data_IF_919198820430
#
_entry.id   IF_919198820430
#
_cell.length_a   1.000
_cell.length_b   1.000
_cell.length_c   1.000
_cell.angle_alpha   90.00
_cell.angle_beta   90.00
_cell.angle_gamma   90.00
#
_symmetry.space_group_name_H-M   'P 1'
#
loop_
_entity.id
_entity.type
_entity.pdbx_description
1 polymer ?
#
# COMPACT_ATOMS: atom_id res chain seq x y z
N UNK A 1 -11.19 25.74 6.30
CA UNK A 1 -11.74 24.92 7.05
C UNK A 1 -11.93 23.65 5.96
N UNK A 2 -10.35 22.63 6.01
CA UNK A 2 -10.09 21.80 4.72
C UNK A 2 -10.39 20.40 5.18
N UNK A 3 -11.27 19.36 4.85
CA UNK A 3 -12.14 18.31 5.69
C UNK A 3 -10.57 17.53 5.07
N UNK A 4 -10.22 16.97 5.63
CA UNK A 4 -9.00 16.25 5.45
C UNK A 4 -9.69 14.50 5.81
N UNK A 5 -10.56 14.31 4.21
CA UNK A 5 -10.88 12.94 4.43
C UNK A 5 -9.57 12.14 4.16
N UNK A 6 -9.27 11.59 5.24
CA UNK A 6 -8.48 10.20 5.30
C UNK A 6 -9.23 9.15 4.55
N UNK A 7 -8.82 8.48 3.37
CA UNK A 7 -9.57 7.37 2.67
C UNK A 7 -9.00 6.40 3.69
N UNK A 8 -9.54 6.50 5.39
CA UNK A 8 -9.40 4.85 5.73
C UNK A 8 -9.55 3.86 4.92
N UNK A 9 -8.72 3.02 4.50
CA UNK A 9 -9.22 1.84 3.75
C UNK A 9 -9.87 0.82 4.31
N UNK A 10 -10.91 1.05 3.57
CA UNK A 10 -12.17 0.01 3.75
C UNK A 10 -11.67 -1.42 4.29
N UNK A 11 -11.73 -1.44 5.91
CA UNK A 11 -11.71 -2.84 6.71
C UNK A 11 -12.72 -3.50 5.89
N UNK A 12 -12.78 -4.32 4.92
CA UNK A 12 -13.75 -5.61 4.64
C UNK A 12 -13.54 -6.42 6.06
N UNK A 13 -14.17 -6.43 7.00
CA UNK A 13 -15.07 -7.48 8.06
C UNK A 13 -15.89 -8.84 6.91
N UNK A 14 -14.49 -9.20 6.49
CA UNK A 14 -14.61 -10.37 5.67
C UNK A 14 -14.67 -11.26 7.26
N UNK A 15 -16.15 -12.32 7.13
CA UNK A 15 -16.47 -13.15 8.37
C UNK A 15 -15.19 -14.12 8.02
N UNK A 16 -14.61 -14.30 8.96
CA UNK A 16 -13.34 -14.81 9.05
C UNK A 16 -14.05 -16.02 9.95
N UNK A 17 -14.12 -17.52 9.04
CA UNK A 17 -14.63 -18.43 9.00
C UNK A 17 -13.27 -18.92 10.61
N UNK A 18 -13.58 -18.77 11.46
CA UNK A 18 -12.16 -18.64 11.89
C UNK A 18 -12.92 -20.35 12.63
N UNK A 19 -11.53 -20.82 12.23
CA UNK A 19 -10.83 -22.18 12.58
C UNK A 19 -10.01 -21.96 13.85
N UNK A 20 -10.67 -21.81 14.82
CA UNK A 20 -10.38 -21.18 16.21
C UNK A 20 -9.58 -22.52 16.90
N UNK A 21 -8.61 -22.03 17.70
CA UNK A 21 -8.61 -23.48 18.85
C UNK A 21 -9.62 -23.61 19.94
N UNK A 22 -10.00 -24.80 19.88
CA UNK A 22 -11.09 -25.01 20.99
C UNK A 22 -11.18 -23.73 22.01
N UNK A 23 -12.64 -23.22 22.21
CA UNK A 23 -12.91 -22.89 23.24
C UNK A 23 -13.65 -23.68 24.28
N UNK A 24 -13.04 -23.71 25.41
CA UNK A 24 -13.78 -24.64 26.10
C UNK A 24 -15.00 -24.18 27.15
N UNK A 25 -16.11 -24.43 26.87
CA UNK A 25 -17.31 -23.71 27.87
C UNK A 25 -17.76 -24.48 29.16
N UNK A 26 -17.68 -23.83 30.54
CA UNK A 26 -18.10 -25.08 31.59
C UNK A 26 -19.44 -25.34 30.86
N UNK A 27 -19.21 -27.05 31.03
CA UNK A 27 -20.55 -27.69 30.90
C UNK A 27 -20.95 -28.33 29.25
N UNK A 28 -19.92 -27.93 28.22
CA UNK A 28 -20.29 -28.83 27.04
C UNK A 28 -20.08 -30.01 27.08
N UNK A 29 -20.91 -30.50 26.31
CA UNK A 29 -20.73 -32.44 26.37
C UNK A 29 -19.41 -32.27 25.19
N UNK A 30 -18.73 -33.47 26.00
CA UNK A 30 -17.72 -33.89 25.04
C UNK A 30 -17.92 -34.12 23.33
N UNK A 31 -17.01 -32.91 22.72
CA UNK A 31 -17.10 -33.10 21.24
C UNK A 31 -16.96 -34.91 20.60
N UNK A 32 -17.25 -34.84 19.71
CA UNK A 32 -17.09 -36.44 19.60
C UNK A 32 -15.62 -36.50 19.03
N UNK A 33 -14.48 -37.47 19.64
CA UNK A 33 -13.03 -37.43 20.04
C UNK A 33 -12.86 -36.82 18.36
N UNK A 34 -11.25 -36.67 18.10
CA UNK A 34 -10.70 -36.30 17.30
C UNK A 34 -9.91 -37.33 16.53
N UNK A 35 -10.00 -37.46 15.49
CA UNK A 35 -9.38 -38.84 14.37
C UNK A 35 -7.78 -38.13 14.55
N UNK A 36 -7.20 -38.35 15.29
CA UNK A 36 -5.61 -37.80 15.43
C UNK A 36 -4.51 -38.21 14.32
N UNK A 37 -5.19 -39.39 13.27
CA UNK A 37 -4.63 -39.79 12.19
C UNK A 37 -5.00 -39.70 11.17
N UNK A 38 -6.37 -38.66 11.12
CA UNK A 38 -7.25 -38.35 10.17
C UNK A 38 -5.86 -37.48 9.32
N UNK A 39 -6.00 -37.21 8.21
CA UNK A 39 -5.45 -35.85 7.70
C UNK A 39 -6.27 -35.07 7.21
N UNK A 40 -5.71 -33.74 7.20
CA UNK A 40 -6.59 -32.51 6.86
C UNK A 40 -6.20 -31.66 5.65
N UNK A 41 -7.41 -30.86 4.98
CA UNK A 41 -6.97 -29.57 3.76
C UNK A 41 -7.01 -28.65 4.16
N UNK A 42 -6.33 -27.64 3.81
CA UNK A 42 -6.70 -26.59 4.03
C UNK A 42 -6.72 -25.54 2.95
N UNK A 43 -7.68 -24.66 2.50
CA UNK A 43 -7.83 -23.54 1.55
C UNK A 43 -7.11 -22.47 1.83
N UNK A 44 -6.44 -21.19 1.25
CA UNK A 44 -6.02 -19.81 1.16
C UNK A 44 -6.98 -19.29 0.42
N UNK A 45 -6.96 -18.00 0.60
CA UNK A 45 -7.68 -16.76 -0.14
C UNK A 45 -7.35 -15.52 0.21
N UNK A 46 -7.33 -14.88 -0.77
CA UNK A 46 -6.99 -12.96 -1.15
C UNK A 46 -8.30 -13.02 -1.31
N UNK A 47 -8.89 -11.60 -0.63
CA UNK A 47 -10.31 -10.90 -1.37
C UNK A 47 -9.71 -9.81 -1.53
N UNK A 48 -10.70 -9.31 -2.32
CA UNK A 48 -10.34 -7.59 -2.95
C UNK A 48 -10.78 -7.08 -4.54
N UNK A 49 -11.61 -6.57 -5.04
CA UNK A 49 -11.54 -6.72 -6.09
C UNK A 49 -10.26 -5.32 -6.75
N UNK A 50 -9.88 -5.26 -7.84
CA UNK A 50 -8.78 -5.06 -8.13
C UNK A 50 -7.60 -4.69 -7.24
N UNK A 51 -7.22 -5.93 -6.75
CA UNK A 51 -6.18 -5.74 -5.38
C UNK A 51 -4.62 -6.35 -6.96
N UNK A 52 -3.67 -5.69 -6.62
CA UNK A 52 -2.50 -6.28 -7.13
C UNK A 52 -1.92 -8.17 -6.39
N UNK A 53 -2.89 -8.17 -5.25
CA UNK A 53 -2.76 -9.34 -4.85
C UNK A 53 -3.05 -10.69 -5.73
N UNK A 54 -4.26 -10.32 -6.23
CA UNK A 54 -5.04 -11.61 -7.35
C UNK A 54 -4.20 -11.77 -8.25
N UNK A 55 -3.23 -11.38 -8.91
CA UNK A 55 -2.33 -11.25 -9.81
C UNK A 55 -0.85 -11.81 -9.47
N UNK A 56 -0.59 -11.57 -8.31
CA UNK A 56 0.81 -11.88 -7.39
C UNK A 56 0.92 -13.01 -7.17
N UNK A 57 1.83 -14.28 -7.23
CA UNK A 57 1.99 -15.14 -6.58
C UNK A 57 2.46 -14.57 -5.02
N UNK A 58 1.49 -15.30 -4.15
CA UNK A 58 1.67 -15.04 -2.43
C UNK A 58 2.24 -16.26 -1.92
N UNK A 59 2.84 -16.69 -1.24
CA UNK A 59 3.57 -17.63 -0.26
C UNK A 59 3.13 -17.73 0.56
N UNK A 60 2.40 -19.04 1.50
CA UNK A 60 1.90 -19.16 2.75
C UNK A 60 2.71 -20.14 3.22
N UNK A 61 3.29 -19.86 4.32
CA UNK A 61 4.02 -21.13 5.16
C UNK A 61 2.90 -21.98 6.22
N UNK A 62 3.50 -22.55 6.58
CA UNK A 62 2.57 -23.23 7.88
C UNK A 62 3.47 -23.74 8.75
N UNK A 63 3.49 -23.42 9.94
CA UNK A 63 4.37 -24.01 10.72
C UNK A 63 3.65 -24.59 12.06
N UNK A 64 3.89 -26.27 11.96
CA UNK A 64 3.08 -27.11 13.26
C UNK A 64 3.65 -26.46 14.60
N UNK A 65 3.20 -25.89 15.04
CA UNK A 65 3.15 -25.14 16.35
C UNK A 65 2.77 -26.36 18.18
N UNK A 66 1.84 -26.87 18.28
CA UNK A 66 1.50 -27.62 18.86
C UNK A 66 0.55 -28.61 18.27
N UNK A 67 0.81 -30.15 18.98
CA UNK A 67 0.24 -31.38 18.69
C UNK A 67 -1.18 -31.24 19.23
N UNK A 68 -2.44 -32.22 18.73
CA UNK A 68 -3.32 -31.71 19.44
C UNK A 68 -4.02 -33.49 19.70
N UNK A 69 -4.19 -33.55 21.01
CA UNK A 69 -5.04 -34.86 21.42
C UNK A 69 -6.25 -35.64 20.85
N UNK A 70 -6.83 -36.59 21.30
CA UNK A 70 -8.26 -36.86 20.88
C UNK A 70 -9.24 -35.96 21.59
N UNK A 71 -8.47 -35.40 22.52
CA UNK A 71 -9.58 -34.68 23.56
C UNK A 71 -9.54 -33.35 23.43
N UNK A 72 -8.96 -32.69 22.44
CA UNK A 72 -8.26 -31.53 21.46
C UNK A 72 -7.61 -30.18 22.50
N UNK A 73 -6.89 -31.12 23.36
CA UNK A 73 -5.81 -30.05 24.13
C UNK A 73 -4.65 -30.17 23.27
N UNK A 74 -4.01 -29.07 23.41
CA UNK A 74 -2.69 -28.75 22.76
C UNK A 74 -1.44 -29.01 23.33
N UNK A 75 -0.80 -29.53 22.70
CA UNK A 75 1.21 -29.58 23.18
C UNK A 75 1.96 -29.40 22.31
N UNK A 76 2.44 -28.04 22.99
CA UNK A 76 3.64 -27.19 21.72
C UNK A 76 4.59 -28.28 21.50
N UNK A 77 5.14 -28.12 20.17
CA UNK A 77 6.13 -28.90 19.61
C UNK A 77 7.61 -28.44 19.83
N UNK A 78 8.64 -28.94 20.00
CA UNK A 78 10.20 -28.95 20.95
C UNK A 78 10.40 -27.24 20.07
N UNK A 79 10.19 -26.93 18.67
CA UNK A 79 10.50 -26.11 18.11
C UNK A 79 9.55 -24.88 18.53
N UNK A 80 8.55 -25.08 19.60
CA UNK A 80 7.79 -24.00 19.83
C UNK A 80 7.94 -23.77 21.57
N UNK A 81 8.67 -24.71 22.10
CA UNK A 81 8.73 -24.99 23.30
C UNK A 81 8.45 -23.19 24.27
N UNK A 82 7.84 -23.25 25.23
CA UNK A 82 7.23 -22.03 25.58
C UNK A 82 6.29 -21.09 25.40
N UNK A 83 5.63 -21.66 24.03
CA UNK A 83 4.71 -21.12 23.69
C UNK A 83 3.04 -21.33 24.20
N UNK A 84 2.09 -20.55 24.90
CA UNK A 84 1.40 -20.74 25.49
C UNK A 84 0.14 -21.34 24.63
N UNK A 85 -0.06 -22.30 24.31
CA UNK A 85 -1.50 -23.15 23.65
C UNK A 85 -2.39 -23.69 24.34
N UNK A 86 -2.53 -23.76 25.49
CA UNK A 86 -3.66 -23.35 26.47
C UNK A 86 -5.32 -23.28 26.31
N UNK A 87 -6.04 -23.93 26.27
CA UNK A 87 -7.48 -23.23 26.08
C UNK A 87 -7.52 -22.23 26.51
N UNK A 88 -8.29 -21.01 25.45
CA UNK A 88 -9.05 -20.16 25.71
C UNK A 88 -10.32 -19.81 26.10
N UNK A 89 -11.01 -19.22 27.96
CA UNK A 89 -12.58 -19.17 27.79
C UNK A 89 -13.24 -18.63 26.64
N UNK A 90 -14.60 -19.10 26.54
CA UNK A 90 -15.20 -18.80 25.68
C UNK A 90 -16.22 -17.55 26.02
N UNK A 91 -16.00 -17.46 27.23
CA UNK A 91 -16.86 -15.95 27.91
C UNK A 91 -17.02 -14.56 27.28
N UNK A 92 -16.23 -14.63 26.54
CA UNK A 92 -15.72 -13.01 25.78
C UNK A 92 -15.34 -13.68 24.28
N UNK A 93 -15.70 -13.60 23.34
CA UNK A 93 -15.29 -13.72 22.61
C UNK A 93 -14.27 -12.94 21.38
N UNK A 94 -14.34 -11.55 21.84
CA UNK A 94 -13.27 -10.90 21.61
C UNK A 94 -11.81 -10.52 22.46
N UNK A 95 -12.45 -11.15 23.58
CA UNK A 95 -11.01 -11.13 24.47
C UNK A 95 -10.03 -12.20 23.61
N UNK A 96 -10.91 -13.54 23.63
CA UNK A 96 -10.56 -15.15 23.29
C UNK A 96 -9.75 -14.85 22.10
N UNK A 97 -10.27 -13.85 20.94
CA UNK A 97 -9.35 -13.56 19.66
C UNK A 97 -8.49 -12.83 19.90
N UNK A 98 -8.54 -11.80 21.20
CA UNK A 98 -7.31 -10.86 21.25
C UNK A 98 -5.93 -11.96 21.15
N UNK A 99 -6.27 -12.75 22.52
CA UNK A 99 -5.23 -13.69 23.11
C UNK A 99 -4.41 -14.51 21.51
N UNK A 100 -5.69 -15.35 21.19
CA UNK A 100 -5.01 -16.25 19.81
C UNK A 100 -4.01 -15.33 18.66
N UNK A 101 -5.04 -14.12 18.75
CA UNK A 101 -3.68 -13.02 18.01
C UNK A 101 -2.72 -12.81 18.35
N UNK A 102 -2.31 -12.66 19.79
CA UNK A 102 -1.14 -12.40 20.20
C UNK A 102 -0.34 -13.49 20.45
N UNK A 103 -0.75 -14.80 20.45
CA UNK A 103 -0.29 -16.01 20.63
C UNK A 103 0.22 -16.12 19.04
N UNK A 104 -0.46 -16.24 18.39
CA UNK A 104 0.29 -16.18 16.70
C UNK A 104 1.28 -15.14 16.27
N UNK A 105 1.53 -13.93 17.03
CA UNK A 105 2.60 -13.13 16.76
C UNK A 105 3.96 -13.32 17.91
N UNK A 106 3.56 -13.95 18.95
CA UNK A 106 4.24 -14.87 19.98
C UNK A 106 5.35 -16.11 19.00
N UNK A 107 4.19 -16.71 18.44
CA UNK A 107 4.58 -17.95 17.45
C UNK A 107 5.82 -17.03 16.26
N UNK A 108 5.19 -16.29 15.61
CA UNK A 108 5.90 -15.68 14.68
C UNK A 108 7.10 -14.94 14.88
N UNK A 109 7.20 -14.10 16.05
CA UNK A 109 8.86 -14.02 16.62
C UNK A 109 9.65 -15.04 16.92
N UNK A 110 9.08 -16.15 17.39
CA UNK A 110 10.17 -17.52 17.79
C UNK A 110 10.42 -18.05 16.45
N UNK A 111 10.09 -17.95 15.16
CA UNK A 111 10.67 -18.10 14.33
C UNK A 111 11.69 -18.33 13.77
N UNK A 112 12.90 -18.53 14.03
CA UNK A 112 14.22 -18.91 13.11
C UNK A 112 14.56 -19.70 11.96
N UNK A 113 15.74 -19.49 11.38
CA UNK A 113 15.83 -19.84 10.37
C UNK A 113 16.34 -21.66 10.35
N UNK A 114 15.94 -21.86 11.30
CA UNK A 114 16.49 -23.11 11.66
C UNK A 114 14.83 -23.85 12.23
N UNK A 115 14.09 -23.31 12.32
CA UNK A 115 12.96 -24.00 12.43
C UNK A 115 12.05 -23.94 11.35
N UNK A 116 11.97 -25.91 10.45
CA UNK A 116 11.33 -25.97 9.21
C UNK A 116 10.17 -25.40 9.17
N UNK A 117 9.48 -25.21 8.03
CA UNK A 117 8.06 -24.98 7.46
C UNK A 117 7.51 -26.42 7.38
N UNK A 118 6.37 -26.47 7.89
CA UNK A 118 5.84 -27.87 7.76
C UNK A 118 5.35 -28.34 5.86
N UNK A 119 4.55 -26.86 6.06
CA UNK A 119 3.95 -26.88 4.37
C UNK A 119 4.49 -26.00 4.02
N UNK A 120 4.16 -25.62 2.92
CA UNK A 120 4.26 -24.46 1.68
C UNK A 120 3.34 -24.74 0.59
N UNK A 121 2.33 -23.04 0.72
CA UNK A 121 1.48 -23.26 -0.52
C UNK A 121 1.98 -21.99 -1.35
N UNK A 122 1.51 -21.84 -2.38
CA UNK A 122 1.75 -20.81 -3.32
C UNK A 122 0.49 -20.11 -4.19
N UNK A 123 0.01 -19.07 -3.57
CA UNK A 123 -1.20 -18.39 -4.01
C UNK A 123 -1.01 -18.19 -5.30
N UNK A 124 -2.34 -18.70 -6.42
CA UNK A 124 -2.45 -18.56 -7.98
C UNK A 124 -3.78 -17.61 -8.21
N UNK A 125 -3.54 -16.71 -8.95
CA UNK A 125 -5.26 -15.70 -8.85
C UNK A 125 -5.61 -15.85 -7.46
N UNK A 126 -5.11 -15.66 -6.52
CA UNK A 126 -5.43 -15.11 -5.09
C UNK A 126 -6.06 -16.43 -4.34
N UNK A 127 -6.01 -17.79 -5.11
CA UNK A 127 -5.61 -19.32 -4.45
C UNK A 127 -4.53 -20.05 -4.06
N UNK A 128 -5.44 -20.90 -2.80
CA UNK A 128 -4.52 -21.76 -3.07
C UNK A 128 -4.67 -22.72 -1.75
N UNK A 129 -4.39 -24.10 -2.30
CA UNK A 129 -4.89 -25.27 -1.35
C UNK A 129 -3.61 -26.36 -0.65
N UNK A 130 -3.92 -26.88 0.41
CA UNK A 130 -2.91 -27.89 1.01
C UNK A 130 -3.28 -29.28 0.85
N UNK A 131 -3.51 -30.06 1.34
CA UNK A 131 -4.15 -31.52 1.55
C UNK A 131 -3.07 -32.31 2.31
N UNK A 132 -3.07 -33.67 2.90
CA UNK A 132 -2.26 -34.29 3.82
C UNK A 132 -1.61 -33.95 5.21
N UNK A 133 -2.00 -32.49 5.89
CA UNK A 133 -1.92 -32.31 6.75
C UNK A 133 -2.11 -33.02 8.29
N UNK A 134 -1.21 -33.58 9.01
CA UNK A 134 -1.61 -34.14 10.34
C UNK A 134 -2.41 -32.84 10.96
N UNK A 135 -3.14 -33.37 12.32
CA UNK A 135 -3.99 -32.71 13.08
C UNK A 135 -2.63 -32.39 13.55
N UNK A 136 -3.40 -30.82 14.29
CA UNK A 136 -2.40 -29.89 15.27
C UNK A 136 -2.86 -28.43 14.63
N UNK A 137 -2.06 -27.18 15.90
CA UNK A 137 -2.36 -26.02 15.77
C UNK A 137 -1.51 -25.66 15.32
N UNK A 138 -1.66 -25.12 13.84
CA UNK A 138 -0.44 -24.40 13.26
C UNK A 138 -0.50 -22.84 12.55
N UNK A 139 0.64 -22.21 12.59
CA UNK A 139 0.73 -20.78 12.39
C UNK A 139 0.75 -20.74 10.88
N UNK A 140 -0.10 -19.75 10.46
CA UNK A 140 0.01 -19.40 8.93
C UNK A 140 1.21 -17.87 9.05
N UNK A 141 1.84 -18.03 8.03
CA UNK A 141 2.61 -17.03 8.26
C UNK A 141 3.18 -16.51 6.97
N UNK A 142 2.46 -15.67 6.28
CA UNK A 142 3.04 -14.60 5.00
C UNK A 142 3.73 -13.83 4.96
N UNK A 143 5.19 -14.24 4.07
CA UNK A 143 5.67 -12.93 4.20
C UNK A 143 5.37 -11.73 3.49
N UNK A 144 5.55 -10.76 3.39
CA UNK A 144 5.59 -9.48 3.19
C UNK A 144 5.72 -9.09 1.32
N UNK A 145 4.70 -9.46 0.66
CA UNK A 145 4.53 -9.02 -1.08
C UNK A 145 4.63 -7.70 -1.07
N UNK A 146 5.69 -7.47 -1.79
CA UNK A 146 5.84 -5.97 -3.05
C UNK A 146 5.73 -6.20 -4.22
N UNK A 147 4.32 -5.50 -4.75
CA UNK A 147 3.83 -5.21 -5.89
C UNK A 147 4.42 -3.60 -6.74
N UNK A 148 4.53 -3.74 -7.85
CA UNK A 148 4.28 -2.57 -8.50
C UNK A 148 3.69 -1.49 -7.70
N UNK A 149 2.63 -1.23 -7.41
CA UNK A 149 2.24 0.29 -6.46
C UNK A 149 2.03 -0.26 -5.02
N UNK A 150 2.13 -1.29 -4.72
CA UNK A 150 1.89 -1.56 -3.16
C UNK A 150 2.98 -2.33 -2.36
N UNK A 151 2.93 -2.03 -0.82
CA UNK A 151 3.44 -3.37 0.03
C UNK A 151 2.26 -3.72 0.36
N UNK A 152 2.26 -5.11 0.89
CA UNK A 152 1.45 -6.10 1.29
C UNK A 152 1.75 -6.60 2.49
N UNK A 153 1.62 -6.09 3.93
CA UNK A 153 1.84 -7.59 5.05
C UNK A 153 0.99 -7.98 5.78
N UNK A 154 0.75 -9.17 5.79
CA UNK A 154 -0.10 -10.20 6.31
C UNK A 154 -0.34 -10.42 7.87
N UNK A 155 -1.37 -10.40 8.61
CA UNK A 155 -1.32 -10.56 10.22
C UNK A 155 -1.20 -11.99 10.08
N UNK A 156 -0.34 -12.74 11.13
CA UNK A 156 -0.30 -14.38 11.63
C UNK A 156 -1.38 -14.54 12.00
N UNK A 157 -1.89 -15.85 11.92
CA UNK A 157 -2.71 -16.07 12.47
C UNK A 157 -2.57 -17.83 12.83
N UNK A 158 -3.03 -18.45 13.86
CA UNK A 158 -2.92 -20.05 14.57
C UNK A 158 -4.23 -20.34 13.93
N UNK A 159 -4.13 -21.80 13.13
CA UNK A 159 -5.39 -22.39 12.67
C UNK A 159 -5.39 -23.63 13.54
N UNK A 160 -6.25 -24.32 13.27
CA UNK A 160 -6.79 -25.47 14.47
C UNK A 160 -6.84 -26.21 13.49
N UNK A 161 -6.47 -27.84 13.07
CA UNK A 161 -6.87 -28.70 12.07
C UNK A 161 -6.87 -30.25 12.93
N UNK A 162 -7.86 -30.31 12.97
CA UNK A 162 -9.37 -29.86 12.09
C UNK A 162 -9.55 -29.09 13.76
N UNK A 163 -10.67 -28.49 12.84
CA UNK A 163 -11.55 -27.47 13.44
C UNK A 163 -12.89 -27.65 13.63
N UNK A 164 -13.74 -27.11 14.35
CA UNK A 164 -15.18 -27.11 13.75
C UNK A 164 -15.77 -25.55 14.64
N UNK A 165 -17.22 -25.87 14.23
CA UNK A 165 -18.07 -24.62 13.89
C UNK A 165 -18.98 -24.46 14.93
N UNK A 166 -19.03 -24.93 16.21
CA UNK A 166 -19.84 -25.21 17.38
C UNK A 166 -19.99 -23.80 17.36
N UNK A 167 -19.32 -22.40 17.45
CA UNK A 167 -19.36 -20.77 17.68
C UNK A 167 -20.03 -20.54 16.80
N UNK A 168 -20.67 -20.97 15.61
CA UNK A 168 -21.02 -20.82 14.38
C UNK A 168 -22.41 -20.75 13.91
N UNK A 169 -22.49 -22.67 14.36
CA UNK A 169 -23.64 -23.13 13.77
C UNK A 169 -24.09 -23.70 14.99
N UNK A 170 -23.70 -23.97 15.88
CA UNK A 170 -24.02 -25.37 17.05
C UNK A 170 -23.50 -26.50 16.53
N UNK A 171 -22.70 -26.79 15.53
CA UNK A 171 -22.67 -28.21 15.24
C UNK A 171 -21.05 -27.81 15.76
N UNK A 172 -21.18 -29.65 16.31
CA UNK A 172 -19.59 -29.65 17.23
C UNK A 172 -18.66 -31.04 16.68
N UNK A 173 -19.32 -30.78 15.16
CA UNK A 173 -18.67 -32.46 14.10
C UNK A 173 -16.89 -31.51 14.18
N UNK A 174 -16.06 -32.29 13.85
CA UNK A 174 -14.36 -32.17 13.44
C UNK A 174 -15.01 -32.01 11.73
N UNK A 175 -14.14 -30.70 11.67
CA UNK A 175 -14.10 -30.43 10.09
C UNK A 175 -12.67 -30.64 9.76
N UNK A 176 -12.30 -31.58 8.74
CA UNK A 176 -10.72 -32.01 8.76
C UNK A 176 -10.59 -31.37 6.96
N UNK A 177 -12.03 -31.01 6.49
CA UNK A 177 -11.96 -30.39 5.54
C UNK A 177 -11.92 -28.85 5.56
N UNK A 178 -10.90 -28.04 5.57
CA UNK A 178 -11.18 -26.72 5.34
C UNK A 178 -10.66 -25.85 3.92
N UNK A 179 -11.32 -26.34 2.58
CA UNK A 179 -11.15 -25.92 1.91
C UNK A 179 -12.75 -25.80 1.02
N UNK A 180 -13.17 -25.32 -0.47
CA UNK A 180 -14.23 -24.19 -0.70
C UNK A 180 -15.24 -23.41 0.06
N UNK A 181 -16.40 -23.71 0.48
CA UNK A 181 -16.62 -22.74 1.89
C UNK A 181 -15.96 -22.31 2.80
N UNK A 182 -14.74 -23.10 3.88
CA UNK A 182 -14.31 -23.30 4.57
C UNK A 182 -12.99 -22.20 4.30
N UNK A 183 -12.49 -22.21 3.45
CA UNK A 183 -11.42 -21.24 2.89
C UNK A 183 -11.13 -20.29 3.97
N UNK A 184 -9.68 -20.19 4.07
CA UNK A 184 -9.50 -19.09 4.75
C UNK A 184 -8.93 -17.71 4.62
N UNK A 185 -9.63 -17.15 4.71
CA UNK A 185 -8.99 -15.37 4.17
C UNK A 185 -7.49 -14.99 4.42
N UNK A 186 -7.36 -14.46 3.80
CA UNK A 186 -5.55 -13.85 4.35
C UNK A 186 -5.54 -12.35 4.55
N UNK A 187 -5.43 -11.86 5.92
CA UNK A 187 -5.83 -10.78 6.15
C UNK A 187 -4.70 -9.91 6.06
N UNK A 188 -4.58 -8.86 5.13
CA UNK A 188 -3.37 -7.59 5.07
C UNK A 188 -3.89 -6.13 5.07
N UNK A 189 -2.73 -5.62 5.15
CA UNK A 189 -2.56 -4.52 5.05
C UNK A 189 -1.75 -4.04 3.85
N UNK A 190 -2.37 -2.62 3.29
CA UNK A 190 -1.91 -2.16 1.82
C UNK A 190 -1.11 -0.89 2.23
N UNK A 191 0.16 -0.94 1.67
CA UNK A 191 1.03 0.32 2.20
C UNK A 191 1.27 0.75 0.89
N UNK A 192 1.19 1.99 0.16
CA UNK A 192 1.27 2.67 -1.19
C UNK A 192 2.80 3.07 -0.79
N UNK A 193 3.52 2.39 -2.55
CA UNK A 193 4.58 2.64 -2.73
C UNK A 193 4.95 4.35 -3.37
N UNK A 194 6.04 4.75 -3.37
CA UNK A 194 6.30 5.94 -3.98
C UNK A 194 7.21 6.03 -4.74
N UNK A 195 6.88 6.91 -5.57
CA UNK A 195 8.57 7.39 -6.94
C UNK A 195 8.43 8.87 -6.57
N UNK A 196 9.57 8.86 -7.77
CA UNK A 196 9.83 10.63 -8.03
C UNK A 196 10.07 10.46 -9.49
N UNK A 197 9.89 12.72 -9.62
CA UNK A 197 9.61 12.72 -11.02
C UNK A 197 10.45 13.63 -11.11
N UNK A 198 10.96 13.37 -12.33
CA UNK A 198 12.54 14.49 -12.95
C UNK A 198 11.65 15.67 -13.92
N UNK A 199 11.54 16.96 -13.55
CA UNK A 199 11.65 17.60 -14.56
C UNK A 199 13.06 18.12 -15.62
N UNK A 200 13.29 17.39 -16.84
CA UNK A 200 14.32 18.09 -17.33
C UNK A 200 14.45 19.29 -17.84
N UNK A 201 15.17 20.27 -17.78
CA UNK A 201 15.10 21.54 -18.54
C UNK A 201 16.02 21.68 -19.52
N UNK A 202 16.00 22.25 -20.86
CA UNK A 202 17.20 23.01 -21.49
C UNK A 202 16.91 24.24 -21.77
N UNK A 203 17.90 25.10 -21.48
CA UNK A 203 17.75 26.68 -21.96
C UNK A 203 18.79 26.31 -23.36
N UNK A 204 18.24 26.85 -24.55
CA UNK A 204 19.47 26.78 -25.38
C UNK A 204 20.14 27.68 -25.97
N UNK A 205 19.45 29.25 -25.55
CA UNK A 205 20.06 30.47 -25.56
C UNK A 205 19.91 31.47 -24.05
N UNK A 206 20.49 32.16 -23.80
CA UNK A 206 20.16 32.68 -22.63
C UNK A 206 20.44 34.45 -22.76
N UNK A 207 19.29 35.13 -22.83
CA UNK A 207 19.22 36.36 -23.19
C UNK A 207 19.34 37.41 -21.90
N UNK A 208 20.57 37.74 -21.39
CA UNK A 208 21.23 38.76 -20.74
C UNK A 208 20.67 40.12 -20.48
N UNK A 209 20.10 40.26 -21.44
CA UNK A 209 19.68 42.09 -21.64
C UNK A 209 18.28 41.78 -21.15
N UNK A 210 17.64 40.96 -20.84
CA UNK A 210 16.57 41.23 -19.75
C UNK A 210 16.55 40.59 -18.19
N UNK A 211 17.79 40.51 -18.01
CA UNK A 211 18.01 40.20 -16.18
C UNK A 211 19.27 39.20 -16.27
N UNK A 212 19.28 38.81 -14.98
CA UNK A 212 20.60 37.73 -15.16
C UNK A 212 19.70 36.31 -14.65
N UNK A 213 18.53 36.51 -14.61
CA UNK A 213 17.85 34.99 -14.09
C UNK A 213 16.71 35.39 -15.13
N UNK A 214 16.18 33.22 -15.85
CA UNK A 214 15.66 33.18 -16.59
C UNK A 214 14.66 32.14 -16.06
N UNK A 215 13.65 32.42 -15.49
CA UNK A 215 12.81 31.89 -14.50
C UNK A 215 11.60 30.83 -15.04
N UNK A 216 11.58 29.81 -15.19
CA UNK A 216 10.27 28.98 -15.59
C UNK A 216 9.78 27.95 -14.57
N UNK A 217 8.42 28.34 -14.99
CA UNK A 217 7.31 27.62 -14.16
C UNK A 217 6.54 26.40 -14.36
N UNK A 218 6.74 25.40 -13.80
CA UNK A 218 6.07 24.29 -13.99
C UNK A 218 4.81 23.72 -13.41
N UNK A 219 3.74 23.59 -13.90
CA UNK A 219 2.46 22.86 -13.10
C UNK A 219 2.52 21.18 -12.98
N UNK A 220 2.77 20.63 -12.31
CA UNK A 220 2.60 19.38 -12.19
C UNK A 220 1.75 18.77 -11.48
N UNK A 221 -0.01 18.63 -12.50
CA UNK A 221 -0.59 17.88 -12.14
C UNK A 221 -0.87 15.87 -11.82
N UNK A 222 -1.30 15.74 -10.68
CA UNK A 222 -1.08 13.95 -10.50
C UNK A 222 -2.58 13.54 -10.57
N UNK A 223 -2.82 12.50 -10.77
CA UNK A 223 -4.39 12.22 -11.01
C UNK A 223 -5.28 12.91 -11.41
N UNK A 224 -5.54 13.98 -11.81
CA UNK A 224 -5.98 14.99 -11.43
C UNK A 224 -6.94 15.42 -10.83
N UNK A 225 -6.29 15.39 -9.28
CA UNK A 225 -6.62 15.52 -8.07
C UNK A 225 -5.78 16.36 -7.11
N UNK A 226 -4.39 16.29 -7.86
CA UNK A 226 -3.53 16.75 -6.89
C UNK A 226 -2.56 18.16 -7.78
N UNK A 227 -2.17 19.24 -7.58
CA UNK A 227 -1.10 20.09 -8.05
C UNK A 227 -0.51 20.69 -6.96
N UNK A 228 0.60 20.21 -8.00
CA UNK A 228 2.30 20.69 -7.19
C UNK A 228 2.90 21.75 -8.40
N UNK A 229 2.95 23.19 -8.01
CA UNK A 229 4.52 23.90 -8.47
C UNK A 229 5.21 23.70 -7.88
N UNK A 230 6.54 23.93 -9.45
CA UNK A 230 7.86 23.92 -9.23
C UNK A 230 8.57 25.05 -10.18
N UNK A 231 10.10 25.37 -10.05
CA UNK A 231 10.33 26.29 -10.73
C UNK A 231 11.68 26.08 -10.98
N UNK A 232 12.58 26.31 -11.71
CA UNK A 232 13.81 26.52 -12.17
C UNK A 232 14.29 27.51 -12.82
N UNK A 233 15.44 28.00 -12.46
CA UNK A 233 16.19 29.38 -12.52
C UNK A 233 17.26 29.05 -13.48
N UNK A 234 17.69 29.57 -14.29
CA UNK A 234 18.96 29.45 -15.08
C UNK A 234 19.31 31.18 -15.22
N UNK A 235 20.88 31.32 -15.15
CA UNK A 235 21.91 32.71 -15.10
C UNK A 235 22.73 32.26 -16.64
N UNK A 236 22.72 30.98 -16.63
CA UNK A 236 23.05 30.82 -18.62
C UNK A 236 22.54 29.95 -19.33
N UNK A 237 22.95 29.77 -20.54
CA UNK A 237 22.19 28.62 -21.19
C UNK A 237 22.57 27.70 -20.60
N UNK A 238 22.23 26.51 -20.55
CA UNK A 238 22.38 25.25 -20.63
C UNK A 238 21.34 24.35 -19.75
N UNK A 239 21.59 22.84 -19.01
CA UNK A 239 20.61 21.96 -18.45
C UNK A 239 20.59 21.84 -16.95
N UNK A 240 19.37 21.67 -16.66
CA UNK A 240 19.04 21.60 -15.16
C UNK A 240 17.96 21.02 -15.01
N UNK A 241 17.84 20.37 -13.75
CA UNK A 241 16.38 19.37 -13.34
C UNK A 241 15.93 20.29 -11.63
N UNK A 242 14.32 19.57 -11.74
CA UNK A 242 14.00 19.55 -10.84
C UNK A 242 13.29 17.93 -10.38
N UNK A 243 13.48 17.55 -8.68
CA UNK A 243 12.76 16.37 -8.91
C UNK A 243 11.98 16.35 -7.73
N UNK A 244 10.47 16.18 -7.88
CA UNK A 244 9.70 15.59 -7.49
C UNK A 244 9.19 14.78 -6.43
N UNK A 245 9.75 15.13 -5.61
CA UNK A 245 9.71 13.33 -4.67
C UNK A 245 8.10 12.93 -4.19
N UNK A 246 8.12 11.51 -3.59
CA UNK A 246 6.79 11.34 -2.93
C UNK A 246 5.63 11.16 -4.04
N UNK A 247 5.67 10.80 -5.05
CA UNK A 247 4.43 10.69 -5.53
C UNK A 247 3.59 9.03 -5.95
N UNK A 248 2.84 8.65 -5.28
CA UNK A 248 2.37 7.27 -5.76
C UNK A 248 2.82 6.54 -6.83
N UNK A 249 3.17 5.55 -6.66
CA UNK A 249 3.37 4.91 -7.76
C UNK A 249 2.28 4.39 -8.09
N UNK A 250 2.62 4.15 -9.45
CA UNK A 250 1.18 4.07 -10.65
C UNK A 250 0.11 5.42 -10.85
N UNK A 251 0.79 6.88 -10.20
CA UNK A 251 0.19 7.77 -10.40
C UNK A 251 0.41 8.21 -11.99
N UNK A 252 -0.78 8.81 -12.75
CA UNK A 252 -0.82 9.40 -14.22
C UNK A 252 -0.20 11.19 -13.63
N UNK A 253 1.26 11.47 -13.95
CA UNK A 253 1.26 12.78 -13.95
C UNK A 253 1.19 13.51 -15.27
N UNK A 254 0.83 14.30 -15.20
CA UNK A 254 0.83 15.88 -16.32
C UNK A 254 1.42 17.09 -15.86
N UNK A 255 2.39 17.30 -16.82
CA UNK A 255 3.70 18.40 -16.42
C UNK A 255 3.42 19.47 -17.55
N UNK A 256 2.88 20.92 -16.97
CA UNK A 256 2.97 21.94 -18.63
C UNK A 256 3.42 23.00 -17.74
N UNK A 257 3.89 23.68 -18.56
CA UNK A 257 5.27 24.60 -18.39
C UNK A 257 4.12 25.77 -18.96
N UNK A 258 4.01 26.58 -17.25
CA UNK A 258 2.70 27.69 -17.42
C UNK A 258 3.64 28.99 -17.33
N UNK A 259 4.78 29.11 -17.43
CA UNK A 259 5.43 30.14 -17.44
C UNK A 259 7.06 30.16 -18.05
N UNK A 260 7.34 30.36 -19.18
CA UNK A 260 8.87 30.50 -20.19
C UNK A 260 9.55 31.61 -19.96
N UNK A 261 9.52 32.31 -19.27
CA UNK A 261 9.68 33.56 -18.88
C UNK A 261 9.66 34.76 -19.93
N UNK A 262 10.10 36.21 -19.74
CA UNK A 262 9.37 36.95 -20.46
C UNK A 262 10.12 36.98 -22.07
N UNK A 263 10.80 37.01 -22.30
CA UNK A 263 12.19 36.69 -23.60
C UNK A 263 11.81 34.97 -24.23
N UNK A 264 11.13 34.43 -23.44
CA UNK A 264 11.61 32.53 -23.93
C UNK A 264 10.51 32.26 -24.46
N UNK A 265 10.65 31.44 -25.57
CA UNK A 265 9.30 30.47 -26.48
C UNK A 265 9.80 28.89 -25.70
N UNK A 266 8.75 28.38 -25.59
CA UNK A 266 8.83 26.90 -25.45
C UNK A 266 8.96 25.98 -26.55
N UNK A 267 10.09 25.03 -27.06
CA UNK A 267 10.36 24.61 -28.61
C UNK A 267 10.01 23.52 -28.17
N UNK A 268 9.65 22.72 -27.02
CA UNK A 268 9.47 21.20 -27.35
C UNK A 268 7.43 21.40 -26.79
N UNK A 269 7.12 20.05 -26.50
CA UNK A 269 5.53 20.19 -26.26
C UNK A 269 5.64 20.43 -25.10
N UNK A 270 4.41 21.45 -24.96
CA UNK A 270 3.91 22.02 -23.52
C UNK A 270 3.46 20.87 -22.34
N UNK A 271 2.48 20.15 -22.77
CA UNK A 271 2.18 19.30 -22.10
C UNK A 271 2.67 17.93 -21.83
N UNK A 272 3.40 17.44 -21.17
CA UNK A 272 4.13 16.27 -20.91
C UNK A 272 3.37 15.70 -20.10
N UNK A 273 3.52 14.28 -20.69
CA UNK A 273 2.87 12.90 -19.05
C UNK A 273 3.71 12.13 -18.97
N UNK A 274 3.79 11.51 -17.88
CA UNK A 274 4.19 10.19 -16.94
C UNK A 274 3.65 9.20 -16.47
N UNK A 275 4.15 8.30 -16.28
CA UNK A 275 3.39 7.07 -15.16
C UNK A 275 4.54 7.47 -14.26
N UNK A 276 4.07 7.03 -12.85
CA UNK A 276 5.16 7.07 -11.11
C UNK A 276 5.54 5.62 -11.02
N UNK A 277 6.60 5.06 -11.42
CA UNK A 277 6.85 4.47 -10.97
C UNK A 277 7.59 4.12 -9.37
N UNK A 278 7.61 3.10 -8.93
CA UNK A 278 8.60 3.44 -7.22
C UNK A 278 9.92 3.21 -7.51
N UNK A 279 10.41 4.04 -6.83
CA UNK A 279 12.22 4.09 -6.77
C UNK A 279 12.30 4.01 -4.87
N UNK A 280 11.37 3.79 -4.23
CA UNK A 280 11.17 3.34 -2.44
C UNK A 280 11.98 2.16 -2.27
N UNK A 281 12.27 1.51 -1.38
CA UNK A 281 12.44 0.35 -0.45
C UNK A 281 13.35 -0.56 -1.50
N UNK A 282 14.60 -0.33 -1.65
CA UNK A 282 15.68 -1.14 -2.99
C UNK A 282 15.15 -0.99 -4.00
N UNK A 283 14.25 -0.15 -4.52
CA UNK A 283 13.88 -0.64 -5.70
C UNK A 283 15.25 -0.23 -6.87
N UNK A 284 15.27 -0.82 -8.43
CA UNK A 284 16.49 -0.55 -9.26
C UNK A 284 15.82 0.40 -10.06
N UNK A 285 13.95 0.53 -10.56
CA UNK A 285 13.54 0.97 -11.53
C UNK A 285 14.39 2.87 -11.19
N UNK A 286 14.27 3.27 -12.33
CA UNK A 286 15.13 4.89 -12.89
C UNK A 286 13.81 5.65 -12.61
N UNK A 287 13.93 7.14 -12.07
CA UNK A 287 12.48 7.62 -11.67
C UNK A 287 12.11 8.25 -13.40
N UNK A 288 10.27 8.63 -12.99
CA UNK A 288 9.81 9.01 -14.12
C UNK A 288 10.59 10.29 -14.81
N UNK A 289 10.62 10.71 -15.86
CA UNK A 289 10.61 12.05 -15.84
C UNK A 289 9.86 12.46 -17.60
N UNK A 290 10.28 13.65 -17.95
CA UNK A 290 9.37 14.90 -18.41
C UNK A 290 10.62 15.74 -18.97
N UNK A 291 10.69 15.86 -20.11
CA UNK A 291 11.78 17.05 -20.77
C UNK A 291 11.17 18.27 -21.42
N UNK A 292 11.79 19.70 -21.07
CA UNK A 292 11.23 20.64 -21.29
C UNK A 292 12.15 21.57 -22.10
N UNK A 293 12.54 22.18 -22.98
CA UNK A 293 13.44 23.06 -24.14
C UNK A 293 12.81 24.22 -24.31
N UNK A 294 13.36 25.41 -24.06
CA UNK A 294 12.91 26.97 -24.79
C UNK A 294 14.56 27.64 -25.05
N UNK A 295 13.66 28.19 -25.55
CA UNK A 295 15.16 29.15 -26.84
C UNK A 295 14.75 31.03 -26.58
N UNK A 296 15.48 31.40 -26.96
CA UNK A 296 15.11 33.27 -26.88
C UNK A 296 13.75 33.40 -27.55
N UNK A 297 12.71 34.29 -27.64
CA UNK A 297 11.87 34.67 -28.46
C UNK A 297 12.11 36.24 -28.96
N UNK A 298 12.65 36.38 -29.74
CA UNK A 298 12.62 37.80 -30.36
C UNK A 298 11.08 39.04 -30.28
N UNK A 299 10.55 38.56 -29.96
CA UNK A 299 9.28 38.75 -30.01
C UNK A 299 8.44 38.67 -28.35
N UNK A 300 8.89 40.21 -27.64
CA UNK A 300 8.76 40.44 -26.72
C UNK A 300 7.32 40.09 -25.84
N UNK A 301 7.59 38.80 -24.99
CA UNK A 301 5.88 38.30 -24.64
C UNK A 301 6.08 39.31 -23.33
N UNK A 302 4.99 40.18 -23.23
CA UNK A 302 4.90 41.02 -22.02
C UNK A 302 4.87 40.34 -20.98
N UNK A 303 5.68 40.55 -20.22
CA UNK A 303 5.93 40.07 -18.90
C UNK A 303 4.60 40.55 -17.72
N UNK A 304 3.88 39.88 -17.16
CA UNK A 304 2.92 40.27 -16.57
C UNK A 304 3.23 41.60 -15.76
N UNK A 305 3.66 42.46 -15.93
CA UNK A 305 3.67 43.72 -15.61
C UNK A 305 2.36 44.64 -14.87
N UNK A 306 2.41 44.45 -13.51
CA UNK A 306 1.04 44.50 -12.89
C UNK A 306 0.92 47.06 -13.01
N UNK A 307 0.93 46.97 -14.34
CA UNK A 307 0.73 48.68 -14.10
C UNK A 307 -0.15 49.13 -13.44
N UNK A 308 0.22 50.08 -12.39
CA UNK A 308 -1.01 50.52 -10.92
C UNK A 308 -0.84 51.82 -11.62
N UNK A 309 -1.73 52.23 -12.63
CA UNK A 309 -1.61 54.05 -12.49
C UNK A 309 -2.24 54.57 -11.40
N UNK A 310 -1.63 55.51 -10.57
CA UNK A 310 -2.47 56.48 -9.95
C UNK A 310 -2.19 57.57 -10.20
N UNK A 311 -3.57 58.28 -10.04
CA UNK A 311 -3.38 59.87 -10.43
C UNK A 311 -3.58 60.33 -9.22
N UNK A 312 -3.26 61.97 -8.45
CA UNK A 312 -2.69 62.40 -8.02
C UNK A 312 -4.57 63.04 -7.97
N UNK A 313 -5.10 63.44 -7.19
CA UNK A 313 -6.47 64.63 -6.76
C UNK A 313 -6.00 65.58 -6.33
N UNK A 314 -7.00 66.14 -6.63
CA UNK A 314 -7.11 68.09 -6.13
C UNK A 314 -6.62 67.84 -4.83
N UNK A 315 -6.76 67.16 -4.10
CA UNK A 315 -6.76 67.18 -2.08
C UNK A 315 -5.34 66.76 -1.94
N UNK A 316 -4.96 65.92 -2.85
CA UNK A 316 -3.20 65.72 -2.68
C UNK A 316 -2.94 64.22 -2.68
N UNK A 317 -4.31 63.62 -3.08
CA UNK A 317 -4.67 61.88 -2.56
C UNK A 317 -4.19 61.36 -3.75
N UNK A 318 -3.40 60.30 -3.73
CA UNK A 318 -3.41 59.05 -5.43
C UNK A 318 -4.61 58.24 -5.57
N UNK A 319 -5.66 58.25 -6.18
CA UNK A 319 -6.09 57.55 -6.59
C UNK A 319 -5.86 56.76 -7.84
N UNK A 320 -6.59 55.49 -7.75
CA UNK A 320 -5.78 53.97 -8.87
C UNK A 320 -6.74 54.72 -9.75
N UNK A 321 -7.00 54.42 -10.44
CA UNK A 321 -7.05 54.25 -12.10
C UNK A 321 -6.83 52.95 -12.72
N UNK A 322 -8.00 52.17 -13.23
CA UNK A 322 -8.25 51.11 -14.08
C UNK A 322 -7.13 51.07 -15.16
N UNK A 323 -6.14 50.47 -15.55
CA UNK A 323 -5.75 50.55 -17.23
C UNK A 323 -6.93 50.52 -18.17
N UNK A 324 -6.99 51.05 -19.09
CA UNK A 324 -7.77 50.59 -20.20
C UNK A 324 -7.46 49.89 -20.74
N UNK A 325 -9.00 48.91 -20.69
CA UNK A 325 -8.31 46.94 -21.20
C UNK A 325 -7.92 47.63 -23.09
N UNK A 326 -6.82 46.65 -23.61
CA UNK A 326 -6.63 46.95 -24.81
C UNK A 326 -7.97 45.79 -25.44
N UNK A 327 -7.97 45.72 -26.37
CA UNK A 327 -8.86 45.14 -26.92
C UNK A 327 -8.01 44.60 -27.75
#
# INVERSE_FOLDING_TARGET
>A
MMNKRLKQGTTFLLALALAFPLLTLPGARAANAIETDRKCSVAFNVSGEGNELTTTDIQVNLYKVADVDVSGNYTATKDFTGLDVSSVSADDKDTAASKWADRAKEAQEMLTKSIKKTATVTLKAGTGSLADLATGLYLVDTPEVVTTNYTYTFTPYLVSLPTNNYYSNGNDNWIYDLTATNAIGLKHEEHARYGDLIINKRLKNHNATTGKKATFVFQIEINKTETRIESLDFEAAGDSSVTITKIPAGAKVKVTEVYSGASYKLTSANDQTATIVATDRGSTNTPASVSFTNDIDDNMNGGYGVRNNFKLDENGQYQYTEPAAKN
#
